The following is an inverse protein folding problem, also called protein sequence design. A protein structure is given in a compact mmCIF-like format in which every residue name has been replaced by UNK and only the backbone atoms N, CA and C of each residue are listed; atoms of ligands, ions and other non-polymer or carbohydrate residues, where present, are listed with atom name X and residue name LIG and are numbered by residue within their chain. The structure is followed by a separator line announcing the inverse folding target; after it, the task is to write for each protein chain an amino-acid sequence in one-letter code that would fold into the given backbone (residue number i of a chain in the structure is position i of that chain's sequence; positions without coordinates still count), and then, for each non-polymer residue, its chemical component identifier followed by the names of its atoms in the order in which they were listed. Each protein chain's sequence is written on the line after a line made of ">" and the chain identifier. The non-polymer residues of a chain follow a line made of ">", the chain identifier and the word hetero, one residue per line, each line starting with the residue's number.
data_IF_477822456030
#
_entry.id   IF_477822456030
#
_cell.length_a   1.000
_cell.length_b   1.000
_cell.length_c   1.000
_cell.angle_alpha   90.00
_cell.angle_beta   90.00
_cell.angle_gamma   90.00
#
_symmetry.space_group_name_H-M   'P 1'
#
loop_
_entity.id
_entity.type
_entity.pdbx_description
1 polymer ?
#
# COMPACT_ATOMS: atom_id res chain seq x y z
N UNK A 1 3.17 -9.51 22.70
CA UNK A 1 2.51 -8.43 21.90
C UNK A 1 1.52 -8.55 21.34
N UNK A 2 0.58 -8.00 21.19
CA UNK A 2 -0.65 -8.20 20.06
C UNK A 2 0.20 -8.29 19.13
N UNK A 3 0.10 -9.02 17.56
CA UNK A 3 0.27 -9.24 16.18
C UNK A 3 -0.29 -7.48 15.80
N UNK A 4 -1.17 -6.82 16.04
CA UNK A 4 -1.81 -5.51 15.51
C UNK A 4 -0.60 -4.39 16.07
N UNK A 5 0.32 -4.85 16.87
CA UNK A 5 1.17 -3.45 17.72
C UNK A 5 2.57 -3.91 16.85
N UNK A 6 2.49 -5.05 16.91
CA UNK A 6 4.01 -5.70 15.81
C UNK A 6 3.88 -5.07 14.33
N UNK A 7 2.36 -4.72 14.05
CA UNK A 7 2.19 -4.32 12.28
C UNK A 7 2.41 -2.97 12.55
N UNK A 8 2.19 -2.10 13.63
CA UNK A 8 2.15 -0.67 13.59
C UNK A 8 3.60 -0.60 13.89
N UNK A 9 4.37 -1.03 14.54
CA UNK A 9 5.50 -1.01 14.49
C UNK A 9 6.67 -1.16 13.35
N UNK A 10 5.92 -2.08 12.72
CA UNK A 10 6.47 -2.84 10.90
C UNK A 10 6.04 -1.79 10.03
N UNK A 11 5.05 -0.95 9.94
CA UNK A 11 4.48 0.26 9.35
C UNK A 11 5.46 1.43 9.44
N UNK A 12 5.55 1.69 10.63
CA UNK A 12 6.36 2.92 11.14
C UNK A 12 7.42 2.84 10.76
N UNK A 13 8.19 1.66 10.86
CA UNK A 13 9.82 1.30 10.12
C UNK A 13 10.21 1.54 8.86
N UNK A 14 9.09 1.01 8.01
CA UNK A 14 8.48 1.08 6.49
C UNK A 14 8.97 2.53 6.46
N UNK A 15 7.92 3.21 6.60
CA UNK A 15 7.51 4.73 6.68
C UNK A 15 8.88 5.38 6.63
N UNK A 16 10.08 5.60 7.82
CA UNK A 16 10.90 6.14 8.21
C UNK A 16 12.31 5.82 7.25
N UNK A 17 11.71 4.98 6.70
CA UNK A 17 13.16 4.31 5.79
C UNK A 17 12.71 4.98 4.18
N UNK A 18 11.51 4.99 4.26
CA UNK A 18 11.23 6.10 2.84
C UNK A 18 10.97 7.59 3.01
N UNK A 19 10.56 7.83 4.31
CA UNK A 19 10.80 9.78 4.66
C UNK A 19 12.20 10.09 5.40
N UNK A 20 13.50 9.03 5.10
CA UNK A 20 14.31 9.59 5.23
C UNK A 20 14.80 9.67 6.88
N UNK A 21 14.02 9.63 7.75
CA UNK A 21 13.73 9.28 9.04
C UNK A 21 14.35 8.45 10.00
N UNK A 22 15.40 8.47 10.16
CA UNK A 22 16.19 8.01 11.23
C UNK A 22 16.12 8.89 12.12
N UNK A 23 14.98 9.13 12.83
CA UNK A 23 15.08 9.93 14.20
C UNK A 23 13.61 9.49 15.23
N UNK A 24 13.72 9.50 16.56
CA UNK A 24 12.35 9.10 17.34
C UNK A 24 11.52 10.72 17.64
N UNK A 25 10.81 10.89 18.11
CA UNK A 25 9.96 12.14 18.15
C UNK A 25 8.95 12.27 17.44
N UNK A 26 7.76 11.06 18.14
CA UNK A 26 6.63 10.57 17.31
C UNK A 26 5.19 11.84 17.40
N UNK A 27 5.56 13.53 16.84
CA UNK A 27 4.64 14.23 16.62
C UNK A 27 5.38 15.27 15.29
N UNK A 28 6.55 15.63 15.75
CA UNK A 28 7.24 16.87 15.25
C UNK A 28 8.02 16.14 14.20
N UNK A 29 8.56 14.57 13.89
CA UNK A 29 9.08 13.98 13.44
C UNK A 29 8.16 13.37 11.86
N UNK A 30 7.01 13.51 12.70
CA UNK A 30 5.73 13.42 11.34
C UNK A 30 5.49 14.47 10.45
N UNK A 31 5.89 15.97 10.61
CA UNK A 31 5.58 17.01 10.31
C UNK A 31 6.83 17.19 9.62
N UNK A 32 7.87 17.30 9.97
CA UNK A 32 9.27 17.14 9.30
C UNK A 32 9.50 16.45 8.39
N UNK A 33 8.88 14.89 8.41
CA UNK A 33 8.99 13.45 7.32
C UNK A 33 8.08 14.57 6.64
N UNK A 34 7.21 14.70 6.27
CA UNK A 34 5.70 14.86 5.54
C UNK A 34 6.86 16.14 4.69
N UNK A 35 6.99 17.35 5.37
CA UNK A 35 7.61 18.31 4.51
C UNK A 35 9.13 17.67 4.22
N UNK A 36 10.15 17.26 4.41
CA UNK A 36 10.72 16.67 3.34
C UNK A 36 10.34 15.86 2.14
N UNK A 37 9.39 14.96 2.32
CA UNK A 37 8.96 14.17 1.40
C UNK A 37 8.31 15.18 0.23
N UNK A 38 7.33 16.22 0.99
CA UNK A 38 7.01 17.36 -0.19
C UNK A 38 8.16 18.34 -0.66
N UNK A 39 9.23 18.66 -0.07
CA UNK A 39 10.40 19.28 -0.72
C UNK A 39 10.75 18.27 -1.51
N UNK A 40 11.45 17.13 -1.24
CA UNK A 40 11.77 16.18 -2.12
C UNK A 40 10.80 16.38 -4.05
N UNK A 41 9.31 15.62 -3.95
CA UNK A 41 8.21 16.10 -4.72
C UNK A 41 8.15 17.29 -5.50
N UNK A 42 8.49 18.12 -4.50
CA UNK A 42 8.88 19.79 -5.12
C UNK A 42 10.24 19.80 -6.10
N UNK A 43 11.43 19.14 -5.45
CA UNK A 43 12.39 19.40 -5.66
C UNK A 43 12.54 18.83 -7.01
N UNK A 44 12.03 17.19 -7.35
CA UNK A 44 11.59 16.13 -8.16
C UNK A 44 10.51 16.96 -9.64
N UNK A 45 9.93 18.24 -9.05
CA UNK A 45 9.24 18.55 -10.07
C UNK A 45 9.74 19.71 -10.22
N UNK A 46 10.84 20.21 -10.08
CA UNK A 46 11.26 21.02 -11.11
C UNK A 46 12.38 20.81 -12.31
N UNK A 47 13.05 19.62 -11.96
CA UNK A 47 13.89 19.00 -13.25
C UNK A 47 12.86 17.87 -14.11
N UNK A 48 11.25 17.03 -13.49
CA UNK A 48 10.73 16.10 -13.96
C UNK A 48 9.52 16.86 -14.23
N UNK A 49 8.63 17.15 -15.18
CA UNK A 49 7.28 17.57 -15.73
C UNK A 49 6.60 16.35 -14.65
N UNK A 50 5.32 16.84 -14.19
CA UNK A 50 4.53 16.31 -13.78
C UNK A 50 3.17 15.57 -14.75
N UNK A 51 3.56 14.33 -14.79
CA UNK A 51 2.95 13.50 -15.78
C UNK A 51 1.86 12.59 -15.31
N UNK A 52 0.68 12.63 -15.82
CA UNK A 52 -0.55 11.77 -15.42
C UNK A 52 -0.41 10.14 -15.80
N UNK A 53 -0.09 9.41 -14.68
CA UNK A 53 0.27 8.08 -14.40
C UNK A 53 -1.43 7.41 -14.16
N UNK A 54 -1.49 6.30 -14.10
CA UNK A 54 -2.54 5.57 -14.24
C UNK A 54 -2.41 4.03 -13.38
N UNK A 55 -2.91 3.86 -12.26
CA UNK A 55 -2.37 2.34 -11.49
C UNK A 55 -3.29 1.92 -11.09
N UNK A 56 -3.58 0.50 -11.20
CA UNK A 56 -4.95 -0.56 -11.08
C UNK A 56 -4.32 -1.34 -10.05
N UNK A 57 -5.04 -1.07 -8.92
CA UNK A 57 -5.49 -2.00 -7.63
C UNK A 57 -5.69 -3.01 -7.76
N UNK A 58 -5.18 -4.10 -6.85
CA UNK A 58 -5.78 -5.74 -6.93
C UNK A 58 -6.41 -5.86 -5.93
N UNK A 59 -6.66 -4.95 -4.83
CA UNK A 59 -8.17 -5.15 -4.06
C UNK A 59 -8.28 -3.55 -3.21
N UNK A 60 -9.68 -3.67 -2.67
CA UNK A 60 -9.95 -2.09 -2.01
C UNK A 60 -9.20 -1.90 -0.81
N UNK A 61 -8.40 -2.94 -0.21
CA UNK A 61 -7.68 -2.36 0.72
C UNK A 61 -6.22 -1.50 0.06
N UNK A 62 -5.72 -1.98 -0.94
CA UNK A 62 -4.56 -1.50 -1.44
C UNK A 62 -5.25 -0.31 -1.69
N UNK A 63 -6.01 -0.27 -2.51
CA UNK A 63 -6.50 0.73 -3.19
C UNK A 63 -7.12 1.88 -2.21
N UNK A 64 -7.54 2.10 -0.97
CA UNK A 64 -7.31 2.73 0.13
C UNK A 64 -6.48 3.03 1.12
N UNK A 65 -5.15 2.15 0.66
CA UNK A 65 -3.87 2.41 1.40
C UNK A 65 -2.90 3.36 0.50
N UNK A 66 -3.03 3.08 -0.73
CA UNK A 66 -2.55 3.84 -1.88
C UNK A 66 -3.29 5.63 -1.99
N UNK A 67 -4.29 5.44 -1.95
CA UNK A 67 -5.24 6.77 -1.90
C UNK A 67 -4.54 7.55 -0.66
N UNK A 68 -4.35 6.97 0.55
CA UNK A 68 -3.86 7.18 1.64
C UNK A 68 -2.03 8.31 1.70
N UNK A 69 -1.61 7.07 1.17
CA UNK A 69 -0.45 7.79 0.45
C UNK A 69 0.14 8.54 -0.01
N UNK A 70 -1.09 8.44 -1.42
CA UNK A 70 -1.16 9.86 -2.58
C UNK A 70 -1.49 11.36 -1.75
N UNK A 71 -2.80 11.32 -0.80
CA UNK A 71 -3.15 12.18 -0.04
C UNK A 71 -2.02 13.12 1.25
N UNK A 72 -1.49 12.13 1.95
CA UNK A 72 -0.35 12.44 2.33
C UNK A 72 0.66 12.98 1.85
N UNK A 73 1.18 12.82 0.75
CA UNK A 73 2.22 13.61 0.22
C UNK A 73 1.31 14.78 -0.53
N UNK A 74 0.37 15.23 -0.50
CA UNK A 74 -0.46 16.33 -1.12
C UNK A 74 -0.70 15.86 -2.51
N UNK A 75 -0.34 15.19 -3.02
CA UNK A 75 -0.62 14.39 -4.21
C UNK A 75 -2.66 14.70 -4.54
N UNK A 76 -3.27 14.74 -5.27
CA UNK A 76 -4.51 14.60 -5.72
C UNK A 76 -4.95 14.02 -6.26
N UNK A 77 -5.42 12.30 -5.78
CA UNK A 77 -5.59 11.42 -6.48
C UNK A 77 -6.80 11.06 -6.81
N UNK A 78 -7.63 11.03 -8.87
CA UNK A 78 -8.67 11.08 -9.07
C UNK A 78 -8.94 10.23 -9.65
N UNK A 79 -10.60 9.96 -10.59
CA UNK A 79 -10.59 9.09 -11.48
C UNK A 79 -11.85 9.57 -12.70
N UNK A 80 -11.03 8.98 -14.01
CA UNK A 80 -11.92 9.71 -14.98
C UNK A 80 -13.23 9.09 -14.70
N UNK A 81 -14.27 9.58 -15.59
CA UNK A 81 -15.46 8.96 -15.68
C UNK A 81 -15.16 7.70 -16.72
N UNK A 82 -16.44 6.79 -15.88
CA UNK A 82 -16.09 5.32 -16.31
C UNK A 82 -14.83 4.38 -16.51
N UNK A 83 -14.06 5.20 -15.69
CA UNK A 83 -12.89 3.87 -15.29
C UNK A 83 -13.02 3.38 -13.98
N UNK A 84 -12.58 1.54 -13.89
CA UNK A 84 -12.76 0.84 -12.85
C UNK A 84 -12.80 1.84 -11.54
N UNK A 85 -13.34 0.82 -10.76
CA UNK A 85 -13.30 1.64 -8.95
C UNK A 85 -11.76 1.09 -8.74
N UNK A 86 -11.09 0.14 -9.21
CA UNK A 86 -10.32 -0.13 -8.64
C UNK A 86 -8.55 0.65 -9.44
N UNK A 87 -9.52 1.99 -10.27
CA UNK A 87 -8.20 2.43 -10.77
C UNK A 87 -7.70 4.22 -10.02
N UNK A 88 -6.55 3.85 -10.34
CA UNK A 88 -6.45 5.54 -9.21
C UNK A 88 -5.21 6.24 -10.50
N UNK A 89 -5.68 7.36 -10.84
CA UNK A 89 -4.93 8.08 -11.84
C UNK A 89 -4.32 9.33 -10.54
N UNK A 90 -3.03 9.65 -11.42
CA UNK A 90 -2.32 10.76 -10.03
C UNK A 90 -1.40 11.58 -11.20
N UNK A 91 -1.50 12.49 -10.52
CA UNK A 91 -0.53 13.89 -11.41
C UNK A 91 0.93 13.71 -10.66
N UNK A 92 2.01 13.45 -10.86
CA UNK A 92 3.67 13.84 -9.74
C UNK A 92 4.43 13.64 -10.92
N UNK A 93 6.14 13.95 -10.56
CA UNK A 93 6.81 13.84 -11.44
C UNK A 93 7.25 12.02 -11.54
N UNK A 94 7.31 11.29 -12.47
CA UNK A 94 7.28 10.26 -12.48
C UNK A 94 8.56 9.71 -11.73
N UNK A 95 9.71 10.43 -11.56
CA UNK A 95 10.80 10.03 -10.57
C UNK A 95 10.62 9.67 -9.63
N UNK A 96 9.45 10.72 -8.42
CA UNK A 96 9.08 10.72 -7.90
C UNK A 96 8.10 9.16 -7.53
N UNK A 97 6.85 9.11 -8.33
CA UNK A 97 6.21 7.83 -8.19
C UNK A 97 7.40 6.37 -8.31
N UNK A 98 8.11 6.06 -9.20
CA UNK A 98 9.02 5.21 -9.14
C UNK A 98 9.84 5.46 -8.07
N UNK A 99 10.68 5.73 -7.49
CA UNK A 99 11.78 6.12 -6.15
C UNK A 99 10.56 6.05 -5.28
N UNK A 100 10.15 6.67 -4.78
CA UNK A 100 9.34 6.99 -3.56
C UNK A 100 7.99 6.71 -3.54
N UNK A 101 6.94 6.63 -4.52
CA UNK A 101 5.77 6.18 -4.09
C UNK A 101 5.21 4.68 -4.10
N UNK A 102 5.97 4.49 -5.34
CA UNK A 102 5.75 2.97 -5.08
C UNK A 102 6.29 1.83 -4.80
N UNK A 103 7.40 2.44 -4.70
CA UNK A 103 8.55 1.14 -3.44
C UNK A 103 7.88 1.14 -1.80
N UNK A 104 7.52 2.27 -1.11
CA UNK A 104 6.51 2.17 -0.15
C UNK A 104 5.37 1.81 0.10
N UNK A 105 4.41 2.18 -1.21
CA UNK A 105 3.33 1.49 -1.57
C UNK A 105 3.75 0.06 -1.50
N UNK A 106 4.08 -0.39 -1.55
CA UNK A 106 4.43 -2.33 -2.23
C UNK A 106 4.70 -2.83 -1.03
N UNK A 107 5.52 -2.20 -0.12
CA UNK A 107 6.49 -2.55 0.79
C UNK A 107 4.88 -2.97 2.37
N UNK A 108 4.37 -0.97 2.12
CA UNK A 108 3.52 -1.07 3.17
C UNK A 108 2.12 -2.13 3.01
N UNK A 109 2.11 -2.33 1.50
CA UNK A 109 0.62 -3.04 1.22
C UNK A 109 0.81 -4.98 1.59
N UNK A 110 2.31 -4.94 1.22
CA UNK A 110 2.71 -6.98 1.41
C UNK A 110 2.61 -7.08 3.03
N UNK A 111 2.99 -5.80 3.53
CA UNK A 111 3.20 -6.04 5.16
C UNK A 111 1.77 -5.96 5.91
N UNK A 112 0.72 -5.16 5.59
CA UNK A 112 -0.60 -4.87 5.78
C UNK A 112 -1.51 -6.39 5.04
N UNK A 113 -1.71 -7.01 4.01
CA UNK A 113 -2.24 -8.13 3.26
C UNK A 113 -1.70 -9.16 4.15
N UNK A 114 -0.10 -9.25 4.72
CA UNK A 114 0.58 -10.53 5.50
C UNK A 114 -0.22 -11.11 6.17
N UNK A 115 -0.84 -9.87 7.38
CA UNK A 115 -1.80 -9.54 8.98
C UNK A 115 -2.71 -9.70 8.48
N UNK A 116 -3.65 -9.15 7.60
CA UNK A 116 -4.69 -9.33 7.32
C UNK A 116 -5.14 -10.94 7.09
N UNK A 117 -4.66 -11.44 6.00
CA UNK A 117 -4.36 -12.89 5.61
C UNK A 117 -4.21 -13.56 7.16
N UNK A 118 -3.04 -13.52 7.87
CA UNK A 118 -2.74 -14.34 9.21
C UNK A 118 -4.21 -13.80 10.28
N UNK A 119 -4.39 -12.86 10.58
CA UNK A 119 -5.90 -12.83 11.12
C UNK A 119 -7.02 -13.07 10.79
N UNK A 120 -6.87 -13.12 9.54
CA UNK A 120 -8.49 -13.77 8.99
C UNK A 120 -8.31 -15.46 9.05
N UNK A 121 -6.76 -16.19 8.72
CA UNK A 121 -7.05 -17.52 8.86
C UNK A 121 -7.11 -17.73 10.32
N UNK A 122 -6.77 -16.96 11.18
CA UNK A 122 -6.90 -17.44 13.11
C UNK A 122 -8.26 -17.62 12.98
N UNK A 123 -9.01 -16.23 12.49
CA UNK A 123 -10.35 -16.32 13.25
C UNK A 123 -10.99 -17.31 12.17
N UNK A 124 -11.08 -17.49 11.04
CA UNK A 124 -11.33 -18.79 10.49
C UNK A 124 -11.01 -20.13 11.48
N UNK A 125 -9.68 -20.40 11.63
CA UNK A 125 -9.44 -21.79 12.38
C UNK A 125 -9.73 -21.94 13.98
N UNK A 126 -9.63 -20.52 14.24
CA UNK A 126 -10.49 -20.51 15.87
C UNK A 126 -12.28 -20.59 15.87
N UNK A 127 -12.99 -19.69 15.22
CA UNK A 127 -14.24 -19.70 15.53
C UNK A 127 -15.44 -20.82 14.20
N UNK A 128 -14.49 -20.75 13.56
CA UNK A 128 -15.42 -21.20 12.33
C UNK A 128 -15.05 -23.01 12.32
N UNK A 129 -13.93 -23.16 11.50
CA UNK A 129 -13.15 -24.49 11.74
C UNK A 129 -12.35 -24.39 11.37
N UNK A 130 -11.14 -25.68 12.16
CA UNK A 130 -9.96 -25.83 12.28
C UNK A 130 -8.97 -25.84 11.16
N UNK A 131 -9.73 -26.45 10.55
CA UNK A 131 -8.97 -26.98 8.61
C UNK A 131 -9.44 -25.86 7.93
N UNK A 132 -8.69 -24.54 7.32
CA UNK A 132 -8.72 -24.11 6.71
C UNK A 132 -7.42 -24.42 5.53
N UNK A 133 -7.44 -25.22 5.58
CA UNK A 133 -6.02 -25.69 4.15
C UNK A 133 -6.82 -25.48 2.41
N UNK A 134 -6.35 -25.46 1.62
CA UNK A 134 -6.85 -25.08 0.02
C UNK A 134 -7.36 -26.63 0.02
N UNK A 135 -8.57 -26.49 -0.76
CA UNK A 135 -9.39 -27.21 -1.72
C UNK A 135 -8.24 -28.41 -2.31
N UNK A 136 -8.11 -29.76 -2.56
CA UNK A 136 -7.22 -30.88 -3.25
C UNK A 136 -8.23 -30.63 -4.65
N UNK A 137 -7.22 -29.91 -5.55
CA UNK A 137 -7.07 -29.86 -7.02
C UNK A 137 -7.55 -31.78 -7.74
N UNK A 138 -8.27 -31.91 -8.69
CA UNK A 138 -8.81 -33.11 -8.36
C UNK A 138 -9.35 -32.84 -10.67
N UNK A 139 -8.83 -34.13 -10.77
CA UNK A 139 -9.10 -33.64 -12.69
C UNK A 139 -10.65 -33.65 -13.25
N UNK A 140 -10.97 -32.97 -13.91
CA UNK A 140 -12.51 -32.80 -14.35
C UNK A 140 -12.41 -34.48 -14.94
N UNK A 141 -13.18 -35.08 -14.52
CA UNK A 141 -13.81 -36.64 -14.99
C UNK A 141 -14.04 -36.33 -16.50
N UNK A 142 -13.77 -36.81 -17.47
CA UNK A 142 -13.98 -36.38 -18.82
C UNK A 142 -15.50 -37.64 -19.22
N UNK A 143 -16.63 -37.18 -19.73
CA UNK A 143 -18.00 -38.53 -19.68
C UNK A 143 -17.28 -39.62 -20.24
N UNK A 144 -17.98 -40.64 -20.02
CA UNK A 144 -17.47 -42.00 -20.81
C UNK A 144 -18.11 -41.75 -22.48
N UNK A 145 -17.50 -42.23 -23.30
CA UNK A 145 -17.16 -42.36 -24.71
C UNK A 145 -18.47 -42.91 -24.96
#
# INVERSE_FOLDING_TARGET
>A
MSTESQLREKLRKIEALFVGAGTAGERLAAEAALERVRERLTELGRQDPSIEMQFSMPDQWSRHLFLALCRRYGMKPYRYYRQRRNTVMVRAPKRFLDQVLWPEFSELDQALQAYLHQVTLRVIRDEVFADASEAQEIPEALPPN
#
